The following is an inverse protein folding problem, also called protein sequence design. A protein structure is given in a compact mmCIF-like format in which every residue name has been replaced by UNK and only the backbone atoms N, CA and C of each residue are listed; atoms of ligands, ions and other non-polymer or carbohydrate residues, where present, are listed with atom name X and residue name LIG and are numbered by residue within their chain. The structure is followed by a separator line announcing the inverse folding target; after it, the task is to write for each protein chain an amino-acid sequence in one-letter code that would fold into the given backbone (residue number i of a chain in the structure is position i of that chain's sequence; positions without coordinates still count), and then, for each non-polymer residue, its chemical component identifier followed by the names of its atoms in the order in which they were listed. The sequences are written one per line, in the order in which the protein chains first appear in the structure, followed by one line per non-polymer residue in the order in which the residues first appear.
data_IF_377078262038
#
_entry.id   IF_377078262038
#
_cell.length_a   1.000
_cell.length_b   1.000
_cell.length_c   1.000
_cell.angle_alpha   90.00
_cell.angle_beta   90.00
_cell.angle_gamma   90.00
#
_symmetry.space_group_name_H-M   'P 1'
#
loop_
_entity.id
_entity.type
_entity.pdbx_description
1 polymer ?
#
# COMPACT_ATOMS: atom_id res chain seq x y z
N UNK A 1 3.44 -3.68 12.89
CA UNK A 1 2.78 -2.41 13.52
C UNK A 1 1.45 -2.33 13.18
N UNK A 2 0.74 -2.13 14.18
CA UNK A 2 -0.73 -1.47 14.38
C UNK A 2 -0.83 -0.70 12.96
N UNK A 3 -2.45 -0.54 12.68
CA UNK A 3 -2.80 0.55 12.03
C UNK A 3 -2.41 1.85 12.84
N UNK A 4 -3.06 1.96 14.07
CA UNK A 4 -2.55 2.93 14.96
C UNK A 4 -1.23 3.89 14.48
N UNK A 5 -0.23 2.93 15.13
CA UNK A 5 0.99 3.36 14.35
C UNK A 5 1.32 3.45 13.00
N UNK A 6 0.51 3.32 12.12
CA UNK A 6 0.83 3.42 10.27
C UNK A 6 0.61 4.45 10.47
N UNK A 7 -0.79 5.12 11.11
CA UNK A 7 -1.48 6.44 10.39
C UNK A 7 -0.56 7.94 11.14
N UNK A 8 -0.14 6.92 12.64
CA UNK A 8 1.10 7.84 13.27
C UNK A 8 2.41 8.01 13.09
N UNK A 9 2.75 7.47 11.98
CA UNK A 9 3.73 7.36 11.25
C UNK A 9 4.07 8.58 9.75
N UNK A 10 2.37 7.99 9.78
CA UNK A 10 2.07 8.49 7.91
C UNK A 10 1.66 10.10 8.14
N UNK A 11 1.27 10.34 9.30
CA UNK A 11 1.20 11.86 9.73
C UNK A 11 2.25 12.43 10.07
N UNK A 12 3.64 12.12 10.68
CA UNK A 12 4.47 12.58 11.52
C UNK A 12 5.81 12.80 10.11
N UNK A 13 5.57 12.02 8.89
CA UNK A 13 6.46 11.98 7.55
C UNK A 13 5.78 13.09 6.84
N UNK A 14 6.47 13.91 6.51
CA UNK A 14 6.69 14.87 4.96
C UNK A 14 7.54 14.02 3.96
N UNK A 15 7.18 13.46 2.87
CA UNK A 15 8.10 13.68 1.70
C UNK A 15 8.46 14.99 1.37
N UNK A 16 9.55 15.12 0.51
CA UNK A 16 9.94 15.68 -0.34
C UNK A 16 9.68 15.90 -1.76
N UNK A 17 9.65 14.24 -1.82
CA UNK A 17 9.92 13.96 -2.99
C UNK A 17 8.87 12.33 -2.94
N UNK A 18 9.04 11.61 -4.66
CA UNK A 18 8.54 10.88 -4.59
C UNK A 18 9.88 9.81 -4.03
N UNK A 19 10.81 9.58 -4.16
CA UNK A 19 11.80 9.16 -3.77
C UNK A 19 11.76 9.14 -2.37
N UNK A 20 11.54 9.82 -1.39
CA UNK A 20 11.37 9.70 -0.02
C UNK A 20 9.89 9.11 0.54
N UNK A 21 9.07 9.16 0.07
CA UNK A 21 8.18 8.54 0.03
C UNK A 21 8.44 6.80 -0.52
N UNK A 22 9.14 6.36 -1.91
CA UNK A 22 9.38 5.25 -2.13
C UNK A 22 10.20 4.68 -0.75
N UNK A 23 11.16 5.74 -0.28
CA UNK A 23 11.88 4.96 0.75
C UNK A 23 11.80 4.41 2.11
N UNK A 24 10.70 5.23 2.51
CA UNK A 24 10.23 5.41 3.71
C UNK A 24 9.27 3.94 3.51
N UNK A 25 8.23 3.78 2.28
CA UNK A 25 7.58 2.67 1.82
C UNK A 25 8.40 1.09 1.80
N UNK A 26 9.57 1.43 1.66
CA UNK A 26 10.81 0.14 1.72
C UNK A 26 11.60 0.17 3.33
N UNK A 27 11.60 1.10 3.58
CA UNK A 27 11.51 0.79 5.44
C UNK A 27 10.66 0.52 6.12
N UNK A 28 9.51 0.42 6.08
CA UNK A 28 8.13 -0.17 6.39
C UNK A 28 8.74 -1.24 6.14
N UNK A 29 8.32 -1.73 4.60
CA UNK A 29 8.24 -3.33 4.52
C UNK A 29 9.83 -4.35 4.87
N UNK A 30 10.90 -3.26 5.12
CA UNK A 30 12.03 -4.08 5.52
C UNK A 30 11.77 -4.62 7.32
N UNK A 31 10.62 -3.66 7.74
CA UNK A 31 10.59 -3.83 9.40
C UNK A 31 9.42 -4.59 9.66
N UNK A 32 9.63 -5.54 8.26
CA UNK A 32 8.22 -6.80 8.33
C UNK A 32 6.19 -5.93 8.12
N UNK A 33 6.23 -4.35 7.86
CA UNK A 33 5.01 -4.04 7.56
C UNK A 33 4.61 -4.82 6.20
N UNK A 34 3.16 -5.46 5.89
CA UNK A 34 2.70 -5.93 4.97
C UNK A 34 2.45 -5.22 3.92
N UNK A 35 1.93 -5.43 3.08
CA UNK A 35 1.44 -4.65 1.72
C UNK A 35 0.25 -3.33 1.66
N UNK A 36 -0.49 -4.17 2.87
CA UNK A 36 -2.03 -3.72 3.20
C UNK A 36 -1.27 -2.73 3.87
N UNK A 37 -0.28 -2.87 4.96
CA UNK A 37 0.08 -1.36 6.14
C UNK A 37 0.81 -0.22 5.24
N UNK A 38 1.63 -0.79 4.20
CA UNK A 38 2.19 0.04 3.57
C UNK A 38 1.22 1.00 2.62
N UNK A 39 0.13 0.36 2.35
CA UNK A 39 -1.22 1.05 1.45
C UNK A 39 -2.26 1.90 2.73
N UNK A 40 -1.70 1.67 3.62
CA UNK A 40 -2.68 2.44 4.51
C UNK A 40 -1.96 3.65 5.23
N UNK A 41 -0.31 3.57 5.06
CA UNK A 41 0.75 4.69 5.31
C UNK A 41 0.46 5.36 4.30
N UNK A 42 0.55 5.26 2.72
CA UNK A 42 0.41 5.96 1.89
C UNK A 42 -0.98 6.21 1.44
N UNK A 43 -1.74 5.90 1.98
CA UNK A 43 -2.93 6.39 1.87
C UNK A 43 -3.09 7.79 2.87
N UNK A 44 -2.77 7.58 4.13
CA UNK A 44 -3.05 8.69 4.82
C UNK A 44 -1.94 9.72 4.96
N UNK A 45 -0.98 9.24 4.35
CA UNK A 45 0.12 10.32 3.96
C UNK A 45 -0.26 11.55 2.74
N UNK A 46 -0.41 10.86 1.92
CA UNK A 46 -1.27 11.55 0.69
C UNK A 46 -2.35 11.95 0.29
N UNK A 47 -2.88 11.45 1.77
CA UNK A 47 -4.47 11.75 1.58
C UNK A 47 -5.55 11.62 0.06
N UNK A 48 -4.88 10.01 -0.14
CA UNK A 48 -5.39 9.31 -1.16
C UNK A 48 -6.90 8.31 -0.83
N UNK A 49 -7.75 8.05 -1.88
CA UNK A 49 -8.43 7.11 -1.88
C UNK A 49 -8.14 5.63 -1.62
N UNK A 50 -8.53 4.65 -1.35
CA UNK A 50 -8.24 3.36 -1.28
C UNK A 50 -7.33 2.92 -2.32
N UNK A 51 -8.41 2.99 -3.68
CA UNK A 51 -7.80 2.71 -4.73
C UNK A 51 -6.27 3.26 -5.48
N UNK A 52 -6.16 4.41 -5.07
CA UNK A 52 -5.42 5.88 -5.88
C UNK A 52 -3.78 5.34 -4.40
N UNK A 53 -4.12 4.81 -3.65
CA UNK A 53 -3.00 4.90 -2.80
C UNK A 53 -2.66 3.39 -2.84
N UNK A 54 -2.96 2.13 -3.19
CA UNK A 54 -2.93 0.90 -3.37
C UNK A 54 -2.19 0.90 -4.90
N UNK A 55 -2.29 1.63 -5.73
CA UNK A 55 -2.24 1.71 -7.62
C UNK A 55 -0.46 2.78 -7.19
N UNK A 56 -0.45 3.76 -6.28
CA UNK A 56 0.66 4.15 -5.87
C UNK A 56 1.83 3.73 -5.46
N UNK A 57 1.39 2.83 -4.81
CA UNK A 57 2.07 1.57 -3.60
C UNK A 57 2.36 0.88 -4.44
N UNK A 58 1.82 0.28 -5.07
CA UNK A 58 2.83 -0.81 -6.33
C UNK A 58 4.06 0.22 -7.47
N UNK A 59 3.31 1.33 -7.48
CA UNK A 59 4.19 2.58 -8.32
C UNK A 59 5.48 2.23 -7.71
N UNK A 60 5.81 2.85 -6.88
CA UNK A 60 6.94 2.61 -6.13
C UNK A 60 7.65 1.27 -5.97
N UNK A 61 8.65 1.40 -6.66
CA UNK A 61 9.63 0.06 -7.34
C UNK A 61 10.58 -0.25 -6.37
N UNK A 62 9.68 -0.85 -4.88
CA UNK A 62 9.66 -1.65 -3.70
C UNK A 62 9.11 -3.07 -3.87
N UNK A 63 8.46 -3.25 -4.78
CA UNK A 63 8.17 -4.60 -4.96
C UNK A 63 8.34 -5.70 -6.31
N UNK A 64 8.73 -6.48 -6.38
CA UNK A 64 9.53 -7.39 -7.14
C UNK A 64 7.77 -7.42 -8.54
N UNK A 65 8.37 -8.47 -9.18
CA UNK A 65 7.55 -8.06 -10.79
C UNK A 65 6.39 -9.54 -10.27
N UNK A 66 7.20 -10.19 -9.26
CA UNK A 66 6.60 -11.60 -8.87
C UNK A 66 5.52 -11.41 -7.61
N UNK A 67 5.84 -10.31 -6.82
CA UNK A 67 5.32 -9.51 -5.74
C UNK A 67 3.75 -8.98 -6.30
N UNK A 68 4.05 -7.73 -7.40
CA UNK A 68 2.84 -7.38 -7.71
C UNK A 68 2.19 -8.30 -8.36
N UNK A 69 2.31 -8.97 -9.25
CA UNK A 69 1.34 -10.32 -10.03
C UNK A 69 0.59 -10.67 -8.86
N UNK A 70 1.02 -11.32 -7.76
CA UNK A 70 0.32 -12.06 -6.72
C UNK A 70 -0.82 -11.12 -6.25
N UNK A 71 -0.11 -9.66 -5.75
CA UNK A 71 -1.44 -9.02 -5.14
C UNK A 71 -2.46 -8.37 -6.09
N UNK A 72 -2.05 -8.24 -7.56
CA UNK A 72 -3.45 -8.04 -8.34
C UNK A 72 -4.37 -8.91 -8.71
N UNK A 73 -3.45 -10.80 -8.71
CA UNK A 73 -4.09 -11.73 -8.56
C UNK A 73 -5.27 -11.44 -7.52
N UNK A 74 -4.55 -11.74 -6.15
CA UNK A 74 -5.56 -11.76 -5.19
C UNK A 74 -6.42 -10.47 -5.06
N UNK A 75 -6.17 -9.28 -5.39
CA UNK A 75 -7.45 -8.06 -5.68
C UNK A 75 -8.19 -9.07 -7.00
N UNK A 76 -7.73 -9.03 -7.71
CA UNK A 76 -8.85 -9.66 -8.81
C UNK A 76 -9.90 -10.85 -8.35
N UNK A 77 -9.43 -11.48 -7.82
CA UNK A 77 -9.65 -12.27 -6.98
C UNK A 77 -11.26 -12.02 -5.78
N UNK A 78 -10.22 -11.47 -4.85
CA UNK A 78 -11.40 -10.65 -4.13
C UNK A 78 -12.70 -10.06 -4.76
N UNK A 79 -12.02 -9.16 -5.75
CA UNK A 79 -13.40 -8.18 -6.62
C UNK A 79 -14.32 -9.21 -7.12
N UNK A 80 -13.79 -10.25 -7.55
CA UNK A 80 -14.30 -11.44 -8.43
C UNK A 80 -15.82 -12.03 -7.50
N UNK A 81 -15.17 -12.16 -6.02
CA UNK A 81 -16.11 -12.41 -4.90
C UNK A 81 -16.92 -11.89 -4.41
N UNK A 82 -17.14 -10.63 -4.66
CA UNK A 82 -17.85 -8.99 -4.32
C UNK A 82 -19.12 -9.06 -5.31
N UNK A 83 -18.53 -9.30 -6.78
CA UNK A 83 -18.82 -9.02 -8.23
C UNK A 83 -20.08 -10.32 -8.56
N UNK A 84 -20.09 -11.50 -7.25
CA UNK A 84 -20.62 -12.65 -7.47
C UNK A 84 -22.14 -12.18 -7.48
N UNK A 85 -23.08 -12.35 -8.68
CA UNK A 85 -24.07 -11.91 -8.71
C UNK A 85 -25.56 -13.06 -8.16
N UNK A 86 -24.74 -14.29 -7.85
CA UNK A 86 -25.20 -15.21 -7.63
C UNK A 86 -25.73 -15.42 -5.97
N UNK A 87 -25.18 -14.31 -5.08
CA UNK A 87 -25.49 -14.37 -3.71
C UNK A 87 -26.27 -12.91 -3.12
#
# INVERSE_FOLDING_TARGET
MTLEEIKSEALNFVPKDVNALRNKVMELRTRGVSFLGCVAFVQANQNLSLSDARQQTLDLDVWTDDEQHKIDLYHNLMMRELDDPDE
#
